data_IF_007688021887
#
_entry.id   IF_007688021887
#
_cell.length_a   1.000
_cell.length_b   1.000
_cell.length_c   1.000
_cell.angle_alpha   90.00
_cell.angle_beta   90.00
_cell.angle_gamma   90.00
#
_symmetry.space_group_name_H-M   'P 1'
#
loop_
_entity.id
_entity.type
_entity.pdbx_description
1 polymer ?
#
# COMPACT_ATOMS: atom_id res chain seq x y z
N UNK A 1 -30.27 16.86 45.89
CA UNK A 1 -28.80 15.61 46.10
C UNK A 1 -28.95 15.21 45.00
N UNK A 2 -28.91 15.26 43.36
CA UNK A 2 -28.67 14.25 42.37
C UNK A 2 -27.80 13.10 42.33
N UNK A 3 -27.78 11.97 42.35
CA UNK A 3 -26.87 11.21 41.90
C UNK A 3 -26.90 11.06 40.34
N UNK A 4 -25.41 11.59 39.32
CA UNK A 4 -24.90 11.65 38.17
C UNK A 4 -24.32 10.42 38.06
N UNK A 5 -24.94 9.26 37.45
CA UNK A 5 -24.40 8.20 36.63
C UNK A 5 -23.39 8.41 35.67
N UNK A 6 -22.43 7.83 35.81
CA UNK A 6 -21.35 7.72 34.31
C UNK A 6 -21.62 7.43 33.15
N UNK A 7 -21.70 8.72 32.31
CA UNK A 7 -21.87 7.74 30.75
C UNK A 7 -20.59 6.70 30.22
N UNK A 8 -21.04 5.91 29.96
CA UNK A 8 -20.40 5.08 29.12
C UNK A 8 -19.82 5.52 27.44
N UNK A 9 -19.03 6.22 27.55
CA UNK A 9 -18.18 6.07 25.97
C UNK A 9 -18.40 5.18 25.52
N UNK A 10 -19.35 4.81 24.59
CA UNK A 10 -19.35 3.67 23.38
C UNK A 10 -17.66 3.84 22.68
N UNK A 11 -16.84 3.07 22.69
CA UNK A 11 -15.70 2.87 21.81
C UNK A 11 -16.30 2.14 20.83
N UNK A 12 -16.52 2.55 20.01
CA UNK A 12 -16.56 1.56 18.56
C UNK A 12 -15.37 1.25 18.29
N UNK A 13 -14.68 0.24 18.64
CA UNK A 13 -13.93 -0.77 17.78
C UNK A 13 -14.25 -1.51 17.12
N UNK A 14 -13.92 -0.55 15.38
CA UNK A 14 -14.20 -1.71 14.40
C UNK A 14 -12.96 -2.69 14.70
N UNK A 15 -12.88 -3.73 15.02
CA UNK A 15 -11.56 -4.53 15.13
C UNK A 15 -11.38 -4.57 13.38
N UNK A 16 -10.40 -4.41 12.30
CA UNK A 16 -9.73 -4.72 11.59
C UNK A 16 -9.25 -6.03 11.95
N UNK A 17 -10.52 -7.09 11.71
CA UNK A 17 -10.01 -8.84 12.43
C UNK A 17 -9.10 -9.21 11.39
N UNK A 18 -7.90 -9.61 11.23
CA UNK A 18 -6.90 -9.62 10.15
C UNK A 18 -7.61 -11.22 10.12
N UNK A 19 -8.44 -11.72 9.07
CA UNK A 19 -9.24 -12.69 8.66
C UNK A 19 -8.56 -14.12 7.83
N UNK A 20 -6.58 -13.91 8.79
CA UNK A 20 -5.81 -14.40 8.62
C UNK A 20 -6.46 -15.78 9.49
N UNK A 21 -7.32 -16.14 10.12
CA UNK A 21 -7.65 -16.94 11.17
C UNK A 21 -8.79 -18.41 10.66
N UNK A 22 -8.86 -18.03 9.10
CA UNK A 22 -9.98 -19.09 8.92
C UNK A 22 -9.50 -20.23 8.27
N UNK A 23 -9.28 -21.03 8.88
CA UNK A 23 -8.93 -22.68 8.61
C UNK A 23 -9.64 -23.43 7.43
N UNK A 24 -10.33 -23.20 6.56
CA UNK A 24 -10.59 -22.91 5.01
C UNK A 24 -9.39 -23.08 3.90
N UNK A 25 -8.43 -22.86 4.71
CA UNK A 25 -7.58 -21.86 3.83
C UNK A 25 -6.89 -22.79 2.91
N UNK A 26 -6.57 -24.86 3.27
CA UNK A 26 -6.03 -25.47 2.68
C UNK A 26 -5.29 -25.55 1.45
N UNK A 27 -6.22 -24.72 0.87
CA UNK A 27 -5.91 -25.48 -0.84
C UNK A 27 -5.90 -23.69 -1.72
N UNK A 28 -4.72 -22.95 -1.32
CA UNK A 28 -4.09 -21.68 -2.20
C UNK A 28 -3.08 -22.46 -2.72
N UNK A 29 -2.38 -23.80 -2.96
CA UNK A 29 -0.96 -24.11 -3.35
C UNK A 29 -1.80 -24.07 -4.66
N UNK A 30 -2.67 -24.52 -5.08
CA UNK A 30 -3.28 -25.39 -6.80
C UNK A 30 -4.09 -23.69 -7.37
N UNK A 31 -4.20 -22.70 -6.33
CA UNK A 31 -4.53 -21.31 -7.41
C UNK A 31 -3.38 -20.54 -7.23
N UNK A 32 -2.36 -20.22 -6.74
CA UNK A 32 -1.47 -19.36 -6.56
C UNK A 32 0.01 -19.99 -7.33
N UNK A 33 -0.24 -21.72 -7.88
CA UNK A 33 0.54 -21.72 -9.42
C UNK A 33 -0.11 -22.27 -10.28
N UNK A 34 -0.95 -22.02 -11.29
CA UNK A 34 -1.52 -22.64 -12.67
C UNK A 34 -0.22 -23.54 -12.67
N UNK A 35 -0.69 -24.65 -13.15
CA UNK A 35 0.30 -25.43 -14.12
C UNK A 35 1.31 -25.01 -14.86
N UNK A 36 2.55 -24.88 -14.83
CA UNK A 36 3.06 -24.32 -15.73
C UNK A 36 2.92 -24.94 -16.92
N UNK A 37 2.31 -24.20 -17.69
CA UNK A 37 2.46 -24.44 -19.22
C UNK A 37 3.41 -24.23 -19.84
N UNK A 38 4.29 -25.81 -20.85
CA UNK A 38 5.25 -25.88 -20.99
C UNK A 38 5.53 -24.41 -21.86
N UNK A 39 6.53 -23.76 -21.01
CA UNK A 39 6.77 -22.88 -22.08
C UNK A 39 7.21 -22.96 -23.08
N UNK A 40 7.16 -22.47 -24.42
CA UNK A 40 7.65 -22.87 -25.86
C UNK A 40 9.46 -22.67 -25.47
N UNK A 41 10.60 -23.56 -25.64
CA UNK A 41 11.87 -23.44 -25.24
C UNK A 41 11.80 -22.16 -26.03
N UNK A 42 12.39 -21.55 -25.34
CA UNK A 42 12.42 -20.01 -26.67
C UNK A 42 13.73 -20.00 -27.26
N UNK A 43 13.54 -20.26 -28.49
CA UNK A 43 14.59 -20.15 -29.61
C UNK A 43 15.05 -18.73 -29.42
N UNK A 44 15.76 -18.87 -29.33
CA UNK A 44 17.01 -17.32 -29.02
C UNK A 44 16.65 -17.17 -30.25
N UNK A 45 15.86 -16.36 -30.78
CA UNK A 45 15.63 -15.21 -31.76
C UNK A 45 17.04 -14.04 -31.70
N UNK A 46 18.18 -14.51 -32.32
CA UNK A 46 18.94 -13.28 -31.98
C UNK A 46 18.51 -12.35 -33.03
N UNK A 47 18.00 -11.19 -31.61
CA UNK A 47 17.04 -10.51 -32.25
C UNK A 47 18.20 -9.40 -32.10
N UNK A 48 18.82 -9.16 -33.55
CA UNK A 48 20.16 -8.01 -34.08
C UNK A 48 19.25 -6.89 -33.95
N UNK A 49 19.64 -5.80 -32.68
CA UNK A 49 19.31 -4.47 -32.28
C UNK A 49 20.11 -3.60 -33.25
N UNK A 50 19.07 -3.25 -34.28
CA UNK A 50 19.68 -2.33 -35.02
C UNK A 50 19.12 -0.78 -34.40
N UNK A 51 20.24 -0.35 -33.49
CA UNK A 51 19.76 0.88 -32.91
C UNK A 51 19.57 2.23 -34.77
N UNK A 52 18.27 3.26 -34.23
CA UNK A 52 18.35 3.99 -35.00
C UNK A 52 19.05 5.17 -35.25
N UNK A 53 19.51 5.77 -36.02
CA UNK A 53 20.19 6.73 -35.63
C UNK A 53 20.49 7.67 -36.70
N UNK A 54 19.87 8.86 -36.07
CA UNK A 54 19.66 10.26 -36.44
C UNK A 54 18.69 11.69 -36.05
N UNK A 55 18.75 12.54 -36.23
CA UNK A 55 18.22 13.75 -35.59
C UNK A 55 16.07 13.29 -34.53
N UNK A 56 15.54 12.36 -35.50
CA UNK A 56 14.52 11.85 -34.75
C UNK A 56 14.74 10.89 -33.96
N UNK A 57 15.48 10.32 -33.98
CA UNK A 57 15.81 9.07 -32.65
C UNK A 57 17.26 9.91 -31.52
N UNK A 58 17.84 10.30 -31.82
CA UNK A 58 18.74 10.76 -31.06
C UNK A 58 18.03 11.93 -30.11
N UNK A 59 18.79 12.08 -28.45
CA UNK A 59 18.13 13.40 -28.27
C UNK A 59 18.84 14.33 -28.18
N UNK A 60 18.20 15.71 -27.77
CA UNK A 60 19.03 16.89 -27.34
C UNK A 60 19.78 17.14 -26.51
N UNK A 61 20.84 16.94 -27.02
CA UNK A 61 21.77 17.09 -25.51
C UNK A 61 22.09 18.27 -25.34
N UNK A 62 21.74 19.15 -24.00
CA UNK A 62 21.75 20.47 -23.92
C UNK A 62 23.48 21.17 -23.26
N UNK A 63 23.73 21.93 -23.77
CA UNK A 63 24.81 22.49 -23.64
C UNK A 63 25.23 22.49 -22.02
N UNK A 64 26.42 22.90 -21.76
CA UNK A 64 26.98 22.88 -20.31
C UNK A 64 26.62 24.21 -19.92
N UNK A 65 25.49 24.82 -19.66
CA UNK A 65 25.16 25.47 -18.79
C UNK A 65 25.78 26.00 -17.63
N UNK A 66 26.58 27.18 -17.19
CA UNK A 66 26.91 27.88 -16.33
C UNK A 66 25.97 27.41 -15.07
N UNK A 67 26.32 26.95 -13.67
CA UNK A 67 25.39 26.69 -12.98
C UNK A 67 24.67 27.85 -12.55
N UNK A 68 23.23 28.48 -13.06
CA UNK A 68 22.36 29.13 -12.38
C UNK A 68 21.80 28.81 -11.04
N UNK A 69 21.04 28.97 -10.02
CA UNK A 69 20.49 28.22 -9.07
C UNK A 69 19.09 28.17 -9.38
N UNK A 70 19.00 26.46 -9.77
CA UNK A 70 17.82 26.04 -10.28
C UNK A 70 16.16 26.89 -9.43
N UNK A 71 15.45 27.05 -10.49
CA UNK A 71 14.64 28.05 -10.58
C UNK A 71 13.41 27.10 -9.42
N UNK A 72 12.75 27.35 -8.52
CA UNK A 72 12.66 26.34 -7.63
C UNK A 72 11.30 26.26 -8.25
N UNK A 73 10.38 25.31 -9.29
CA UNK A 73 9.74 25.07 -9.86
C UNK A 73 9.94 23.66 -10.16
N UNK A 74 9.94 23.06 -8.48
CA UNK A 74 10.50 21.58 -7.95
C UNK A 74 9.08 21.13 -8.56
N UNK A 75 9.09 19.66 -9.61
CA UNK A 75 7.66 19.11 -9.78
C UNK A 75 7.18 18.24 -8.38
N UNK A 76 7.76 18.20 -7.22
CA UNK A 76 8.12 17.21 -6.71
C UNK A 76 7.78 18.34 -5.40
N UNK A 77 6.69 17.66 -4.38
CA UNK A 77 6.63 17.75 -3.00
C UNK A 77 7.74 17.15 -1.93
N UNK A 78 8.17 17.55 -1.39
CA UNK A 78 8.70 17.21 -0.14
C UNK A 78 8.61 16.54 1.02
N UNK A 79 8.39 14.98 1.11
CA UNK A 79 7.46 14.03 1.95
C UNK A 79 8.50 14.21 3.07
N UNK A 80 9.42 14.39 3.31
CA UNK A 80 10.28 14.62 4.67
C UNK A 80 11.65 14.62 4.59
N UNK A 81 12.03 15.72 5.54
CA UNK A 81 13.45 16.17 5.61
C UNK A 81 14.12 15.87 6.58
N UNK A 82 15.52 15.41 6.61
CA UNK A 82 16.28 14.78 7.85
C UNK A 82 16.29 15.61 8.88
N UNK A 83 15.91 15.26 9.85
CA UNK A 83 16.79 15.73 11.18
C UNK A 83 17.71 15.85 12.28
N UNK A 84 17.80 16.07 12.92
CA UNK A 84 19.57 15.89 13.31
C UNK A 84 19.32 14.98 14.59
N UNK A 85 18.18 14.36 14.99
CA UNK A 85 17.95 13.86 15.59
C UNK A 85 16.09 13.27 15.77
N UNK A 86 16.59 11.78 16.02
CA UNK A 86 15.23 10.73 15.69
C UNK A 86 14.17 11.01 17.25
N UNK A 87 14.63 11.60 18.04
CA UNK A 87 14.02 11.49 18.93
C UNK A 87 12.63 11.57 19.48
N UNK A 88 12.07 12.96 18.21
CA UNK A 88 10.55 12.98 18.09
C UNK A 88 10.15 11.70 17.60
N UNK A 89 10.92 10.52 16.65
CA UNK A 89 10.02 9.11 15.68
C UNK A 89 9.87 8.56 16.87
N UNK A 90 10.65 8.54 18.22
CA UNK A 90 10.89 7.44 19.30
C UNK A 90 9.81 7.99 20.10
N UNK A 91 9.71 9.41 20.20
CA UNK A 91 8.65 10.08 21.56
C UNK A 91 7.10 9.80 21.16
N UNK A 92 6.69 9.72 19.81
CA UNK A 92 5.71 9.77 19.12
C UNK A 92 5.60 8.08 18.95
N UNK A 93 6.01 7.48 18.58
CA UNK A 93 6.00 5.89 18.70
C UNK A 93 5.99 5.41 19.94
N UNK A 94 5.85 5.70 21.01
CA UNK A 94 6.10 5.73 22.50
C UNK A 94 4.62 5.65 22.84
N UNK A 95 4.17 7.29 22.25
CA UNK A 95 2.83 7.93 22.99
C UNK A 95 1.95 7.18 22.70
N UNK A 96 2.07 6.28 20.40
CA UNK A 96 0.97 5.64 20.21
C UNK A 96 0.51 3.85 20.82
N UNK A 97 2.12 3.25 21.45
CA UNK A 97 2.34 2.63 22.17
C UNK A 97 2.33 1.30 20.55
N UNK A 98 2.94 2.06 19.70
CA UNK A 98 3.47 1.39 18.41
C UNK A 98 4.94 1.15 18.80
N UNK A 99 5.89 0.97 19.63
CA UNK A 99 6.66 0.34 19.76
C UNK A 99 6.67 -1.69 19.62
N UNK A 100 7.06 -2.12 18.59
CA UNK A 100 7.06 -3.89 18.92
C UNK A 100 6.28 -4.33 17.83
N UNK A 101 5.59 -3.38 17.28
CA UNK A 101 4.34 -3.25 16.21
C UNK A 101 5.30 -3.20 14.84
N UNK A 102 5.73 -4.65 14.10
CA UNK A 102 6.32 -4.79 13.08
C UNK A 102 5.57 -4.08 11.63
N UNK A 103 4.44 -3.72 11.97
CA UNK A 103 3.73 -3.12 10.50
C UNK A 103 4.24 -1.55 9.86
N UNK A 104 4.62 -1.95 8.78
CA UNK A 104 5.27 -0.74 7.90
C UNK A 104 4.18 0.39 7.82
N UNK A 105 3.16 -0.37 7.70
CA UNK A 105 2.12 1.01 7.48
C UNK A 105 1.94 2.00 8.42
N UNK A 106 2.49 1.43 9.55
CA UNK A 106 2.20 2.35 10.68
C UNK A 106 2.90 3.03 10.85
N UNK A 107 4.17 2.87 10.12
CA UNK A 107 5.48 4.20 10.22
C UNK A 107 5.58 5.09 9.44
N UNK A 108 4.90 4.75 7.66
CA UNK A 108 4.76 5.65 6.90
C UNK A 108 3.71 6.62 7.59
N UNK A 109 2.52 6.21 8.03
CA UNK A 109 1.76 7.57 8.83
C UNK A 109 2.02 8.13 9.47
N UNK A 110 2.97 7.58 10.64
CA UNK A 110 3.33 7.85 11.80
C UNK A 110 4.84 9.32 11.06
N UNK A 111 5.87 8.65 10.23
CA UNK A 111 6.88 9.82 9.75
C UNK A 111 5.76 10.88 8.99
N UNK A 112 5.00 10.45 8.14
CA UNK A 112 4.13 11.89 7.58
C UNK A 112 3.17 12.90 8.26
N UNK A 113 2.83 12.40 9.65
CA UNK A 113 2.36 13.26 10.34
C UNK A 113 3.09 14.22 11.51
N UNK A 114 4.74 13.03 11.66
CA UNK A 114 5.25 14.52 12.17
C UNK A 114 5.97 15.37 10.95
N UNK A 115 6.26 14.82 9.59
CA UNK A 115 6.58 15.65 8.57
C UNK A 115 5.61 17.25 8.27
N UNK A 116 4.29 16.69 8.30
CA UNK A 116 3.31 17.95 8.14
C UNK A 116 3.16 18.40 9.91
N UNK A 117 3.07 17.67 10.61
CA UNK A 117 3.56 18.81 11.95
C UNK A 117 4.76 19.25 12.31
N UNK A 118 5.45 19.38 11.58
CA UNK A 118 6.36 20.36 11.26
C UNK A 118 7.42 19.44 12.81
N UNK A 119 7.14 18.45 12.68
CA UNK A 119 7.92 17.69 13.82
C UNK A 119 7.35 17.89 15.28
N UNK A 120 6.56 18.77 15.55
CA UNK A 120 5.80 18.31 17.37
C UNK A 120 4.60 17.07 17.15
N UNK A 121 5.64 16.60 18.14
CA UNK A 121 5.01 15.40 19.05
C UNK A 121 3.29 15.50 18.90
N UNK A 122 2.55 16.77 19.61
CA UNK A 122 1.86 16.43 20.01
C UNK A 122 0.72 16.59 19.18
N UNK A 123 1.26 18.05 18.03
CA UNK A 123 0.51 17.54 16.73
C UNK A 123 0.25 16.66 15.59
N UNK A 124 1.70 15.37 16.16
CA UNK A 124 1.42 14.66 15.31
C UNK A 124 0.28 13.86 15.66
N UNK A 125 0.76 13.68 16.81
CA UNK A 125 -0.44 12.38 17.52
C UNK A 125 -1.84 12.90 17.28
N UNK A 126 -2.28 14.34 17.07
CA UNK A 126 -3.80 14.33 16.84
C UNK A 126 -3.94 14.35 15.19
N UNK A 127 -3.18 14.16 14.05
CA UNK A 127 -3.33 14.00 13.21
C UNK A 127 -3.12 12.58 13.27
N UNK A 128 -2.31 11.63 14.05
CA UNK A 128 -2.31 10.15 13.37
C UNK A 128 -3.57 9.88 13.57
N UNK A 129 -3.92 9.90 14.94
CA UNK A 129 -5.18 9.50 15.07
C UNK A 129 -6.24 10.20 14.52
N UNK A 130 -6.58 11.00 13.74
CA UNK A 130 -7.51 11.58 12.58
C UNK A 130 -7.34 10.55 11.76
N UNK A 131 -6.58 9.72 11.33
CA UNK A 131 -6.94 8.53 10.17
C UNK A 131 -6.80 8.87 8.61
N UNK A 132 -6.37 10.07 8.40
CA UNK A 132 -5.84 10.55 6.96
C UNK A 132 -4.94 9.80 6.20
N UNK A 133 -5.20 8.93 5.34
CA UNK A 133 -4.01 8.23 4.68
C UNK A 133 -3.05 9.28 4.12
N UNK A 134 -1.97 8.40 4.20
CA UNK A 134 -0.88 9.15 3.95
C UNK A 134 -0.48 8.82 2.62
N UNK A 135 0.38 9.77 1.73
CA UNK A 135 -0.11 9.13 0.50
C UNK A 135 -0.28 8.19 -0.41
N UNK A 136 -1.39 8.22 -0.17
CA UNK A 136 -2.40 7.20 -0.91
C UNK A 136 -2.11 7.16 -2.52
N UNK A 137 -2.45 6.83 -3.49
CA UNK A 137 -2.00 7.10 -4.39
C UNK A 137 -3.69 7.46 -5.09
N UNK A 138 -3.65 8.80 -5.47
CA UNK A 138 -5.30 9.50 -5.57
C UNK A 138 -5.51 9.13 -7.06
N UNK A 139 -4.93 8.31 -7.82
CA UNK A 139 -5.32 8.34 -8.87
C UNK A 139 -6.27 6.11 -9.66
N UNK A 140 -5.49 6.02 -8.40
CA UNK A 140 -5.97 4.03 -8.36
C UNK A 140 -6.53 3.71 -7.30
N UNK A 141 -6.90 4.53 -6.34
CA UNK A 141 -7.42 3.77 -5.43
C UNK A 141 -8.56 4.96 -4.91
N UNK A 142 -9.51 4.21 -4.14
CA UNK A 142 -10.79 5.22 -3.97
C UNK A 142 -10.40 5.38 -2.33
N UNK A 143 -10.18 6.97 -2.32
CA UNK A 143 -10.38 7.95 -1.10
C UNK A 143 -11.99 8.32 -0.96
N UNK A 144 -11.63 8.43 1.04
CA UNK A 144 -10.65 7.62 1.19
C UNK A 144 -10.99 6.13 1.44
N UNK A 145 -9.90 5.30 1.89
CA UNK A 145 -9.90 3.96 1.52
C UNK A 145 -10.92 3.06 2.22
N UNK A 146 -11.68 2.14 1.25
CA UNK A 146 -12.85 1.66 1.65
C UNK A 146 -12.49 0.26 2.40
N UNK A 147 -12.47 -0.05 3.29
CA UNK A 147 -12.36 -1.81 3.78
C UNK A 147 -13.17 -2.52 3.51
N UNK A 148 -12.53 -3.66 2.84
CA UNK A 148 -13.39 -4.93 2.32
C UNK A 148 -14.19 -5.20 2.89
N UNK A 149 -15.45 -5.04 2.44
CA UNK A 149 -16.93 -6.30 3.23
C UNK A 149 -16.25 -7.67 3.20
N UNK A 150 -16.75 -8.55 3.84
CA UNK A 150 -17.10 -9.49 3.84
C UNK A 150 -17.41 -10.31 2.73
N UNK A 151 -18.47 -9.63 2.08
CA UNK A 151 -19.14 -10.35 0.77
C UNK A 151 -18.26 -9.85 -0.07
N UNK A 152 -17.18 -8.46 -0.25
CA UNK A 152 -16.91 -8.39 -1.65
C UNK A 152 -15.18 -8.92 -1.27
N UNK A 153 -14.85 -9.54 -0.04
CA UNK A 153 -13.72 -10.57 0.08
C UNK A 153 -14.52 -11.98 -0.53
N UNK A 154 -15.24 -12.58 -0.21
CA UNK A 154 -15.63 -13.75 -1.12
C UNK A 154 -15.77 -13.70 -2.28
N UNK A 155 -16.42 -12.48 -2.80
CA UNK A 155 -16.17 -12.18 -4.60
C UNK A 155 -15.04 -12.25 -5.08
N UNK A 156 -14.34 -11.71 -4.39
CA UNK A 156 -12.73 -11.06 -5.45
C UNK A 156 -12.25 -12.76 -4.61
N UNK A 157 -12.27 -13.17 -3.93
CA UNK A 157 -11.59 -14.80 -3.79
C UNK A 157 -12.00 -15.87 -5.13
N UNK A 158 -13.37 -15.62 -5.12
CA UNK A 158 -14.12 -16.16 -6.46
C UNK A 158 -13.78 -15.92 -7.67
N UNK A 159 -13.79 -14.71 -8.05
CA UNK A 159 -12.96 -14.18 -9.04
C UNK A 159 -11.71 -14.18 -9.10
N UNK A 160 -10.65 -14.82 -8.54
CA UNK A 160 -9.47 -14.96 -8.44
C UNK A 160 -8.99 -16.07 -8.85
N UNK A 161 -9.87 -17.11 -8.26
CA UNK A 161 -9.91 -18.66 -8.85
C UNK A 161 -10.15 -18.96 -10.21
N UNK A 162 -11.89 -18.11 -10.52
CA UNK A 162 -11.98 -18.26 -11.82
C UNK A 162 -11.25 -17.43 -13.11
N UNK A 163 -11.04 -16.35 -13.00
CA UNK A 163 -10.09 -15.63 -13.96
C UNK A 163 -8.59 -15.23 -13.61
N UNK A 164 -7.81 -15.95 -12.50
CA UNK A 164 -6.70 -15.12 -11.84
C UNK A 164 -6.34 -14.16 -11.45
N UNK A 165 -5.24 -13.37 -12.53
CA UNK A 165 -4.54 -12.19 -12.43
C UNK A 165 -5.13 -11.29 -13.12
N UNK A 166 -6.50 -11.41 -13.86
CA UNK A 166 -6.88 -10.63 -14.63
C UNK A 166 -8.24 -9.71 -14.11
N UNK A 167 -7.65 -8.87 -13.00
CA UNK A 167 -8.41 -7.94 -12.26
C UNK A 167 -9.44 -7.04 -13.09
N UNK A 168 -9.35 -6.70 -14.25
CA UNK A 168 -10.22 -5.49 -15.23
C UNK A 168 -11.41 -6.80 -14.91
N UNK A 169 -11.37 -7.84 -15.54
CA UNK A 169 -12.62 -8.72 -15.41
C UNK A 169 -12.93 -9.33 -14.30
N UNK A 170 -12.45 -9.10 -13.33
CA UNK A 170 -12.94 -9.82 -11.78
C UNK A 170 -14.30 -8.63 -11.13
N UNK A 171 -12.99 -7.01 -11.72
CA UNK A 171 -13.96 -5.87 -11.08
C UNK A 171 -15.24 -5.62 -11.61
N UNK A 172 -15.44 -6.07 -12.97
CA UNK A 172 -16.38 -5.56 -14.46
C UNK A 172 -17.43 -6.75 -13.00
N UNK A 173 -17.27 -7.52 -13.41
CA UNK A 173 -17.89 -8.95 -13.29
C UNK A 173 -18.71 -9.28 -11.60
N UNK A 174 -17.70 -8.94 -10.59
CA UNK A 174 -18.04 -8.93 -9.22
C UNK A 174 -18.15 -7.60 -8.16
N UNK A 175 -17.07 -7.01 -8.52
CA UNK A 175 -16.33 -5.63 -7.35
C UNK A 175 -16.87 -4.41 -8.34
N UNK A 176 -17.80 -3.94 -8.86
CA UNK A 176 -18.18 -2.66 -9.83
C UNK A 176 -17.78 -1.60 -9.18
N UNK A 177 -17.98 -2.09 -7.51
CA UNK A 177 -17.65 -0.18 -6.69
C UNK A 177 -16.31 -0.22 -6.64
N UNK A 178 -15.24 -1.35 -6.93
CA UNK A 178 -14.22 -0.85 -6.60
C UNK A 178 -13.19 -0.42 -7.88
N UNK A 179 -12.14 -0.23 -7.81
CA UNK A 179 -11.17 0.37 -8.49
C UNK A 179 -10.20 -0.87 -8.84
N UNK A 180 -9.81 -1.27 -10.08
CA UNK A 180 -8.71 -2.07 -10.11
C UNK A 180 -6.94 -2.23 -9.10
N UNK A 181 -7.53 -0.55 -9.01
CA UNK A 181 -6.00 -0.47 -7.24
C UNK A 181 -6.58 -0.81 -6.49
N UNK A 182 -7.40 -0.95 -6.06
CA UNK A 182 -8.34 -1.60 -4.80
C UNK A 182 -7.90 -2.84 -4.62
N UNK A 183 -8.26 -3.64 -6.04
CA UNK A 183 -7.50 -5.02 -5.61
C UNK A 183 -6.46 -5.38 -6.48
N UNK A 184 -5.76 -5.02 -6.73
CA UNK A 184 -4.35 -5.28 -6.50
C UNK A 184 -3.92 -5.25 -4.91
N UNK A 185 -4.36 -4.30 -4.53
CA UNK A 185 -3.49 -4.06 -3.30
C UNK A 185 -4.16 -4.75 -2.11
N UNK A 186 -5.52 -5.64 -2.41
CA UNK A 186 -5.77 -6.50 -1.54
C UNK A 186 -5.08 -7.82 -2.19
N UNK A 187 -5.11 -7.86 -3.17
CA UNK A 187 -4.24 -9.10 -3.79
C UNK A 187 -2.73 -9.37 -3.27
N UNK A 188 -2.17 -8.55 -3.11
CA UNK A 188 -1.40 -8.45 -2.44
C UNK A 188 -0.90 -8.34 -0.68
N UNK A 189 -1.79 -7.99 -0.36
CA UNK A 189 -2.02 -8.28 1.45
C UNK A 189 -2.49 -9.89 1.57
N UNK A 190 -3.30 -10.57 0.72
CA UNK A 190 -3.91 -11.72 0.38
C UNK A 190 -1.93 -12.44 0.65
N UNK A 191 -1.24 -11.92 -0.08
CA UNK A 191 0.01 -13.27 -0.68
C UNK A 191 1.21 -12.65 0.38
N UNK A 192 1.07 -11.91 1.07
CA UNK A 192 1.92 -11.57 2.01
C UNK A 192 1.81 -12.46 3.11
N UNK A 193 0.48 -12.28 3.65
CA UNK A 193 -0.04 -13.24 5.13
C UNK A 193 -0.32 -14.84 4.20
N UNK A 194 -0.29 -15.04 3.40
CA UNK A 194 0.32 -16.54 2.81
C UNK A 194 1.98 -16.94 3.16
N UNK A 195 2.63 -16.41 2.53
CA UNK A 195 4.04 -16.55 3.07
C UNK A 195 4.16 -16.23 4.49
N UNK A 196 3.39 -15.78 5.29
CA UNK A 196 3.41 -15.54 6.75
C UNK A 196 3.30 -17.38 7.14
N UNK A 197 2.10 -17.18 6.50
CA UNK A 197 1.48 -18.64 7.42
C UNK A 197 2.35 -20.21 6.96
N UNK A 198 2.87 -20.04 5.47
CA UNK A 198 3.96 -20.91 5.36
C UNK A 198 5.57 -21.03 6.09
N UNK A 199 5.77 -19.94 6.60
CA UNK A 199 6.93 -19.38 7.64
C UNK A 199 6.82 -19.94 8.78
N UNK A 200 5.63 -20.25 9.05
CA UNK A 200 5.35 -20.09 10.70
C UNK A 200 5.26 -22.10 10.73
N UNK A 201 5.15 -22.86 9.77
CA UNK A 201 4.88 -23.94 9.30
C UNK A 201 6.32 -25.07 9.27
N UNK A 202 7.60 -24.31 8.94
CA UNK A 202 8.31 -24.50 8.98
C UNK A 202 9.38 -24.55 10.52
#
# INVERSE_FOLDING_TARGET
MGRRSPRLIARAGEEQHCFCADRTFKNYRELANPPRIPTPKRTILEIEYRGRIGDTYQADIPDLLVAEPCIDNNREDALWIPQKSGDPVKDLSRQLSLEGTTEHSNEEALLFSLYIANYSVERARTLFSSGDQVNAPDRTITLPRKPFKQKEWLAFKRGLKMYGKDFRKIQRRYLRDRTVGDLVEVYYDLKQCHYKEISKKQ
#
